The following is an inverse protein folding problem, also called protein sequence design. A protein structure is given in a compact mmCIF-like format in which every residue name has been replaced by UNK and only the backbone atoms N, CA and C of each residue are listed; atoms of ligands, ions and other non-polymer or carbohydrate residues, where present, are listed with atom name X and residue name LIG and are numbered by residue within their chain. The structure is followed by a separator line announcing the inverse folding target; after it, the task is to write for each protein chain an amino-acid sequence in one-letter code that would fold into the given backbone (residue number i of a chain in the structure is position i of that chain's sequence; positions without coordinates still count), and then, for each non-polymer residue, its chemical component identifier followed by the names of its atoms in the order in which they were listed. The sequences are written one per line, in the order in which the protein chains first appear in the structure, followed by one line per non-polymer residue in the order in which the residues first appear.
data_IF_485617098290
#
_entry.id   IF_485617098290
#
_cell.length_a   1.000
_cell.length_b   1.000
_cell.length_c   1.000
_cell.angle_alpha   90.00
_cell.angle_beta   90.00
_cell.angle_gamma   90.00
#
_symmetry.space_group_name_H-M   'P 1'
#
loop_
_entity.id
_entity.type
_entity.pdbx_description
1 polymer ?
#
# COMPACT_ATOMS: atom_id res chain seq x y z
N UNK A 1 -12.65 17.44 -30.84
CA UNK A 1 -11.62 17.74 -30.30
C UNK A 1 -11.26 16.64 -29.32
N UNK A 2 -9.77 15.69 -29.88
CA UNK A 2 -9.38 14.45 -29.09
C UNK A 2 -8.30 15.02 -28.39
N UNK A 3 -8.86 14.67 -27.21
CA UNK A 3 -7.85 14.67 -25.66
C UNK A 3 -6.51 13.80 -25.76
N UNK A 4 -5.62 14.34 -26.44
CA UNK A 4 -4.67 13.88 -26.12
C UNK A 4 -3.55 13.32 -24.65
N UNK A 5 -4.51 12.02 -23.88
CA UNK A 5 -3.26 12.28 -22.82
C UNK A 5 -1.81 11.91 -23.30
N UNK A 6 -0.89 13.28 -22.79
CA UNK A 6 0.55 13.02 -23.12
C UNK A 6 0.52 11.71 -21.93
N UNK A 7 1.50 10.72 -22.36
CA UNK A 7 2.16 9.45 -21.47
C UNK A 7 3.60 10.31 -20.92
N UNK A 8 3.57 10.56 -19.31
CA UNK A 8 4.90 10.87 -19.33
C UNK A 8 5.40 9.60 -18.76
N UNK A 9 6.80 9.51 -18.92
CA UNK A 9 7.45 8.14 -18.51
C UNK A 9 8.10 8.39 -17.07
N UNK A 10 7.27 7.86 -16.04
CA UNK A 10 7.63 7.76 -14.61
C UNK A 10 8.80 7.21 -14.78
N UNK A 11 10.27 7.28 -14.36
CA UNK A 11 11.02 6.61 -13.97
C UNK A 11 11.04 5.72 -12.28
N UNK A 12 10.61 4.66 -12.55
CA UNK A 12 10.59 4.04 -11.36
C UNK A 12 11.87 4.11 -10.33
N UNK A 13 12.83 4.47 -10.72
CA UNK A 13 14.09 4.46 -9.44
C UNK A 13 14.48 6.01 -9.26
N UNK A 14 13.18 7.30 -9.64
CA UNK A 14 13.63 8.81 -9.00
C UNK A 14 12.62 8.85 -8.30
N UNK A 15 13.41 9.20 -7.08
CA UNK A 15 12.84 9.87 -5.85
C UNK A 15 11.89 10.75 -6.26
N UNK A 16 10.36 10.52 -5.44
CA UNK A 16 9.34 11.70 -6.32
C UNK A 16 9.97 12.62 -5.42
N UNK A 17 9.98 14.57 -5.93
CA UNK A 17 10.31 15.11 -4.62
C UNK A 17 9.77 16.15 -4.05
N UNK A 18 10.08 16.70 -3.31
CA UNK A 18 9.27 17.01 -2.23
C UNK A 18 8.36 18.25 -2.49
N UNK A 19 7.18 18.10 -1.47
CA UNK A 19 6.45 18.98 -0.96
C UNK A 19 5.00 18.89 -2.10
N UNK A 20 3.65 19.19 -1.35
CA UNK A 20 2.65 19.98 -1.47
C UNK A 20 1.54 19.54 -0.77
N UNK A 21 1.05 20.66 -0.24
CA UNK A 21 -0.26 20.14 0.82
C UNK A 21 -1.34 20.03 0.50
N UNK A 22 -2.09 19.84 -0.54
CA UNK A 22 -3.49 19.94 -0.56
C UNK A 22 -3.98 19.02 -2.02
N UNK A 23 -4.88 17.96 -1.83
CA UNK A 23 -5.57 17.40 -3.23
C UNK A 23 -6.27 18.40 -4.52
N UNK A 24 -6.48 17.78 -5.34
CA UNK A 24 -6.62 18.37 -6.80
C UNK A 24 -8.15 18.33 -6.73
N UNK A 25 -8.80 18.85 -7.53
CA UNK A 25 -10.02 19.48 -7.78
C UNK A 25 -10.74 17.31 -8.77
N UNK A 26 -9.83 16.77 -9.66
CA UNK A 26 -10.48 15.37 -9.65
C UNK A 26 -10.23 14.53 -8.85
N UNK A 27 -9.20 14.96 -7.67
CA UNK A 27 -9.19 13.74 -6.80
C UNK A 27 -10.66 13.68 -6.04
N UNK A 28 -11.11 15.21 -5.68
CA UNK A 28 -12.37 15.12 -5.49
C UNK A 28 -13.37 14.58 -6.28
N UNK A 29 -13.80 14.63 -7.60
CA UNK A 29 -14.73 14.05 -8.24
C UNK A 29 -14.53 12.39 -8.14
N UNK A 30 -13.38 12.01 -8.36
CA UNK A 30 -13.29 10.42 -8.44
C UNK A 30 -13.43 9.81 -7.20
N UNK A 31 -13.06 10.24 -5.80
CA UNK A 31 -13.58 9.97 -4.25
C UNK A 31 -14.82 9.78 -4.20
N UNK A 32 -15.72 11.08 -4.68
CA UNK A 32 -17.00 11.39 -4.36
C UNK A 32 -17.65 10.71 -5.01
N UNK A 33 -17.60 9.80 -6.33
CA UNK A 33 -18.50 9.22 -6.99
C UNK A 33 -19.24 7.59 -6.68
N UNK A 34 -18.64 7.05 -5.66
CA UNK A 34 -19.10 5.48 -5.34
C UNK A 34 -19.01 5.82 -3.45
N UNK A 35 -20.71 5.49 -3.12
CA UNK A 35 -21.14 5.40 -1.69
C UNK A 35 -20.37 5.72 -0.61
N UNK A 36 -21.56 5.62 0.54
CA UNK A 36 -21.49 5.79 2.14
C UNK A 36 -21.11 6.71 2.46
N UNK A 37 -22.15 8.19 2.77
CA UNK A 37 -21.94 9.59 3.58
C UNK A 37 -22.68 9.20 4.61
N UNK A 38 -21.07 8.90 5.34
CA UNK A 38 -21.28 8.24 7.23
C UNK A 38 -20.11 8.97 7.44
N UNK A 39 -20.28 9.01 9.42
CA UNK A 39 -18.53 9.41 10.60
C UNK A 39 -18.21 8.27 10.08
N UNK A 40 -18.37 6.84 9.88
CA UNK A 40 -17.52 5.87 9.60
C UNK A 40 -16.97 5.94 8.00
N UNK A 41 -17.53 6.90 7.10
CA UNK A 41 -16.27 7.25 6.27
C UNK A 41 -15.44 7.99 6.16
N UNK A 42 -15.52 9.47 7.25
CA UNK A 42 -14.44 9.92 7.72
C UNK A 42 -13.26 9.44 8.31
N UNK A 43 -13.96 8.25 9.15
CA UNK A 43 -13.29 7.89 10.41
C UNK A 43 -11.68 6.91 9.38
N UNK A 44 -12.54 5.98 8.37
CA UNK A 44 -11.85 5.16 7.19
C UNK A 44 -11.05 5.71 6.42
N UNK A 45 -11.30 6.94 5.61
CA UNK A 45 -10.71 7.72 4.94
C UNK A 45 -9.57 8.43 5.61
N UNK A 46 -9.57 8.93 6.66
CA UNK A 46 -8.80 9.57 7.96
C UNK A 46 -7.75 8.50 8.12
N UNK A 47 -8.13 7.37 8.68
CA UNK A 47 -6.70 5.80 9.00
C UNK A 47 -5.99 5.90 7.57
N UNK A 48 -7.15 5.80 6.42
CA UNK A 48 -5.91 5.44 4.91
C UNK A 48 -5.49 6.22 4.68
N UNK A 49 -5.95 7.33 4.63
CA UNK A 49 -5.11 8.62 4.03
C UNK A 49 -3.54 8.75 4.83
N UNK A 50 -2.57 8.33 3.50
CA UNK A 50 -1.01 8.86 4.04
C UNK A 50 -1.12 9.81 4.66
N UNK A 51 -0.78 9.96 5.89
CA UNK A 51 -0.09 11.29 7.00
C UNK A 51 1.23 11.69 6.47
N UNK A 52 1.31 12.96 6.64
CA UNK A 52 2.38 13.67 6.08
C UNK A 52 3.71 13.47 6.69
N UNK A 53 4.39 12.55 7.25
CA UNK A 53 5.38 12.06 7.23
C UNK A 53 5.62 11.02 6.43
N UNK A 54 4.87 10.11 6.35
CA UNK A 54 4.16 9.10 5.32
C UNK A 54 4.68 9.23 3.91
N UNK A 55 4.04 10.56 3.07
CA UNK A 55 4.17 10.97 2.34
C UNK A 55 5.65 10.98 1.42
N UNK A 56 6.27 11.58 2.24
CA UNK A 56 7.92 10.98 1.82
C UNK A 56 8.32 9.98 1.51
N UNK A 57 8.12 9.21 2.32
CA UNK A 57 8.35 7.28 1.91
C UNK A 57 9.57 7.16 2.33
N UNK A 58 10.13 8.05 2.91
CA UNK A 58 11.91 8.07 3.34
C UNK A 58 11.46 6.90 4.48
N UNK A 59 10.43 7.31 5.74
CA UNK A 59 10.70 6.04 6.76
C UNK A 59 10.26 5.19 6.48
N UNK A 60 9.32 4.74 5.47
CA UNK A 60 9.50 3.04 5.40
C UNK A 60 10.66 2.55 4.22
N UNK A 61 11.47 3.66 3.65
CA UNK A 61 12.81 3.02 3.01
C UNK A 61 13.74 2.92 3.90
N UNK A 62 14.29 3.35 5.07
CA UNK A 62 14.71 3.42 6.38
C UNK A 62 14.65 1.81 7.10
N UNK A 63 13.30 1.82 7.13
CA UNK A 63 12.69 0.69 7.81
C UNK A 63 12.64 -0.74 6.95
N UNK A 64 13.14 -0.73 5.82
CA UNK A 64 13.76 -1.29 5.16
C UNK A 64 12.67 -1.80 3.91
N UNK A 65 11.27 -1.42 3.94
CA UNK A 65 10.42 -1.85 3.26
C UNK A 65 9.99 -2.21 1.77
N UNK A 66 11.47 -1.12 1.13
CA UNK A 66 12.34 -1.40 -0.03
C UNK A 66 12.79 -2.76 -0.36
N UNK A 67 13.26 -3.33 0.80
CA UNK A 67 13.89 -4.28 0.16
C UNK A 67 13.34 -5.72 0.56
N UNK A 68 11.95 -5.62 1.56
CA UNK A 68 11.39 -6.16 1.38
C UNK A 68 9.97 -6.34 0.50
N UNK A 69 10.27 -5.97 -0.14
CA UNK A 69 9.34 -5.58 -1.20
C UNK A 69 9.59 -6.65 -2.35
N UNK A 70 10.99 -5.94 -2.65
CA UNK A 70 11.60 -6.78 -3.82
C UNK A 70 12.05 -8.07 -3.74
N UNK A 71 12.23 -8.61 -2.45
CA UNK A 71 12.19 -9.86 -1.55
C UNK A 71 11.13 -10.48 -1.98
N UNK A 72 9.92 -10.38 -1.42
CA UNK A 72 8.24 -10.47 -1.69
C UNK A 72 8.09 -10.53 -3.29
N UNK A 73 8.28 -9.72 -4.13
CA UNK A 73 8.02 -9.55 -5.76
C UNK A 73 8.65 -10.98 -6.12
N UNK A 74 10.15 -11.07 -5.46
CA UNK A 74 10.65 -11.89 -6.18
C UNK A 74 10.65 -13.39 -6.32
N UNK A 75 10.28 -13.92 -4.84
CA UNK A 75 9.62 -14.82 -4.46
C UNK A 75 8.22 -15.16 -4.74
N UNK A 76 7.31 -14.14 -4.82
CA UNK A 76 5.74 -14.61 -4.66
C UNK A 76 5.48 -13.55 -5.84
N UNK A 77 6.06 -12.78 -6.40
CA UNK A 77 5.60 -12.57 -7.76
C UNK A 77 6.53 -13.49 -8.95
N UNK A 78 7.43 -13.85 -8.75
CA UNK A 78 8.05 -14.54 -9.88
C UNK A 78 6.97 -16.15 -9.85
N UNK A 79 6.74 -16.30 -8.78
CA UNK A 79 5.54 -17.87 -8.87
C UNK A 79 4.17 -17.42 -9.71
N UNK A 80 3.21 -16.24 -8.99
CA UNK A 80 2.86 -15.81 -9.56
C UNK A 80 2.53 -15.29 -11.13
N UNK A 81 3.70 -14.77 -11.63
CA UNK A 81 3.92 -14.47 -13.21
C UNK A 81 4.25 -15.85 -13.77
N UNK A 82 4.62 -16.97 -13.21
CA UNK A 82 4.87 -18.39 -13.85
C UNK A 82 3.35 -18.74 -13.80
N UNK A 83 2.62 -18.74 -13.07
CA UNK A 83 1.62 -19.17 -12.76
C UNK A 83 0.40 -18.21 -13.99
N UNK A 84 0.99 -17.54 -14.62
CA UNK A 84 -0.15 -17.01 -15.66
C UNK A 84 -1.26 -15.77 -14.70
N UNK A 85 -0.25 -15.22 -14.08
CA UNK A 85 -0.68 -13.99 -13.09
C UNK A 85 -1.18 -12.83 -13.96
N UNK A 86 -2.44 -12.13 -13.74
CA UNK A 86 -2.80 -10.87 -14.66
C UNK A 86 -1.86 -9.67 -14.55
N UNK A 87 -2.12 -9.09 -16.01
CA UNK A 87 -1.53 -8.34 -16.25
C UNK A 87 -1.95 -6.85 -15.79
N UNK A 88 -2.81 -6.45 -15.01
CA UNK A 88 -3.94 -5.75 -14.53
C UNK A 88 -2.96 -5.44 -13.10
N UNK A 89 -4.01 -4.08 -12.72
CA UNK A 89 -3.93 -3.55 -11.07
C UNK A 89 -3.87 -5.17 -10.16
N UNK A 90 -3.13 -5.48 -9.28
CA UNK A 90 -3.26 -6.11 -7.98
C UNK A 90 -2.55 -6.15 -6.74
N UNK A 91 -2.71 -7.07 -5.97
CA UNK A 91 -1.99 -6.81 -4.30
C UNK A 91 -0.90 -6.44 -4.30
N UNK A 92 0.01 -6.30 -5.48
CA UNK A 92 1.47 -5.80 -5.14
C UNK A 92 2.09 -5.06 -6.41
N UNK A 93 1.09 -5.08 -7.51
CA UNK A 93 1.38 -4.49 -9.00
C UNK A 93 0.33 -3.46 -9.31
N UNK A 94 0.64 -2.51 -9.59
CA UNK A 94 -0.17 -1.19 -10.32
C UNK A 94 -0.56 -1.66 -11.70
N UNK A 95 -0.46 -2.48 -12.59
CA UNK A 95 -0.37 -2.91 -14.12
C UNK A 95 0.92 -2.12 -14.80
N UNK A 96 1.06 -2.06 -16.04
CA UNK A 96 1.82 -1.59 -16.85
C UNK A 96 1.06 -0.26 -17.53
N UNK A 97 0.25 -0.36 -17.53
CA UNK A 97 -0.92 1.09 -17.36
C UNK A 97 -1.06 1.31 -16.02
N UNK A 98 -0.51 3.00 -16.09
CA UNK A 98 -0.91 3.96 -14.69
C UNK A 98 -2.06 4.85 -15.15
N UNK A 99 -2.98 4.15 -15.78
CA UNK A 99 -4.04 5.64 -15.65
C UNK A 99 -4.72 5.94 -14.40
N UNK A 100 -5.38 7.26 -14.42
CA UNK A 100 -5.89 7.55 -12.61
C UNK A 100 -6.67 6.44 -11.89
N UNK A 101 -7.86 5.69 -12.98
CA UNK A 101 -8.43 4.32 -12.72
C UNK A 101 -8.03 3.34 -12.43
N UNK A 102 -6.41 3.02 -12.67
CA UNK A 102 -5.81 1.63 -12.50
C UNK A 102 -5.13 2.12 -10.85
N UNK A 103 -4.90 3.42 -10.87
CA UNK A 103 -3.97 3.55 -9.58
C UNK A 103 -5.36 4.01 -8.25
N UNK A 104 -6.66 3.94 -8.70
CA UNK A 104 -7.54 4.09 -7.75
C UNK A 104 -7.82 2.79 -7.03
N UNK A 105 -7.77 1.72 -8.31
CA UNK A 105 -8.27 0.72 -7.88
C UNK A 105 -6.87 -0.35 -7.28
N UNK A 106 -6.12 0.12 -7.53
CA UNK A 106 -4.47 -0.42 -6.62
C UNK A 106 -4.65 0.22 -5.37
N UNK A 107 -5.14 1.42 -5.08
CA UNK A 107 -5.48 1.92 -3.62
C UNK A 107 -6.70 0.86 -2.86
N UNK A 108 -7.44 0.83 -3.35
CA UNK A 108 -8.27 -0.11 -3.33
C UNK A 108 -7.96 -1.24 -2.52
N UNK A 109 -6.77 -1.96 -3.30
CA UNK A 109 -6.31 -3.15 -2.76
C UNK A 109 -5.19 -3.04 -1.60
N UNK A 110 -4.31 -1.59 -1.70
CA UNK A 110 -3.83 -1.51 -0.60
C UNK A 110 -4.82 -1.40 1.17
N UNK A 111 -5.71 -1.34 0.64
CA UNK A 111 -6.75 -1.03 2.39
C UNK A 111 -7.23 -2.25 2.29
N UNK A 112 -7.47 -2.89 1.39
CA UNK A 112 -7.85 -4.75 1.29
C UNK A 112 -6.71 -5.25 2.19
N UNK A 113 -5.75 -5.40 1.46
CA UNK A 113 -4.39 -6.26 1.71
C UNK A 113 -4.57 -5.79 3.72
N UNK A 114 -3.88 -4.38 3.60
CA UNK A 114 -3.87 -3.76 5.31
C UNK A 114 -5.31 -4.36 6.38
N UNK A 115 -6.16 -4.45 6.06
CA UNK A 115 -7.39 -4.94 6.36
C UNK A 115 -7.19 -6.22 6.91
N UNK A 116 -6.64 -7.12 5.69
CA UNK A 116 -5.98 -8.83 6.37
C UNK A 116 -5.17 -8.55 7.24
N UNK A 117 -3.89 -7.87 6.78
CA UNK A 117 -2.66 -7.89 7.35
C UNK A 117 -2.95 -7.32 9.07
N UNK A 118 -3.48 -6.67 9.32
CA UNK A 118 -3.14 -5.60 10.42
C UNK A 118 -4.09 -6.87 11.58
N UNK A 119 -5.24 -7.30 11.60
CA UNK A 119 -5.77 -8.55 12.24
C UNK A 119 -4.79 -9.51 12.43
N UNK A 120 -3.99 -9.93 11.48
CA UNK A 120 -3.21 -11.00 11.84
C UNK A 120 -1.97 -10.56 12.44
N UNK A 121 -1.55 -9.86 12.21
CA UNK A 121 -0.75 -9.07 13.44
C UNK A 121 -1.24 -8.87 14.57
N UNK A 122 -1.81 -8.99 15.29
CA UNK A 122 -2.28 -8.23 16.05
C UNK A 122 -2.52 -9.97 16.85
N UNK A 123 -3.03 -10.80 16.35
CA UNK A 123 -3.92 -12.13 16.83
C UNK A 123 -2.16 -12.91 17.35
N UNK A 124 -1.23 -12.95 15.99
CA UNK A 124 0.06 -13.34 15.82
C UNK A 124 0.78 -12.85 17.51
N UNK A 125 0.64 -11.58 17.57
CA UNK A 125 0.88 -11.13 18.62
C UNK A 125 1.06 -11.06 19.93
N UNK A 126 -0.82 -11.31 20.17
CA UNK A 126 -1.42 -12.04 21.30
C UNK A 126 -1.09 -13.50 21.33
N UNK A 127 -0.92 -14.61 20.60
CA UNK A 127 -0.69 -15.85 20.50
C UNK A 127 1.53 -15.82 20.85
N UNK A 128 1.87 -14.72 20.88
CA UNK A 128 3.11 -14.54 20.52
C UNK A 128 3.60 -14.27 22.32
N UNK A 129 2.73 -13.12 22.99
CA UNK A 129 3.05 -12.80 24.54
C UNK A 129 2.30 -14.47 25.77
N UNK A 130 0.89 -14.92 24.71
CA UNK A 130 0.42 -16.33 25.45
C UNK A 130 1.91 -17.57 25.50
N UNK A 131 2.06 -17.28 24.25
CA UNK A 131 3.76 -18.62 24.37
C UNK A 131 4.62 -18.18 25.27
N UNK A 132 4.95 -16.66 25.26
CA UNK A 132 5.82 -16.49 26.20
C UNK A 132 5.53 -16.89 27.73
N UNK A 133 4.66 -16.35 27.99
CA UNK A 133 4.14 -16.54 29.43
C UNK A 133 3.87 -18.19 30.00
N UNK A 134 3.62 -18.96 29.16
CA UNK A 134 4.07 -20.32 29.59
C UNK A 134 5.36 -21.12 28.95
N UNK A 135 6.47 -19.97 28.97
CA UNK A 135 7.56 -20.55 28.42
C UNK A 135 7.74 -21.37 27.41
N UNK A 136 6.85 -21.22 26.39
CA UNK A 136 7.36 -21.75 25.08
C UNK A 136 8.11 -20.75 24.24
N UNK A 137 9.08 -20.78 24.40
CA UNK A 137 9.89 -19.64 23.38
C UNK A 137 9.83 -20.14 22.10
N UNK A 138 9.97 -21.63 21.55
CA UNK A 138 10.12 -21.70 19.98
C UNK A 138 8.93 -20.91 19.25
N UNK A 139 7.71 -22.04 19.96
CA UNK A 139 6.36 -20.99 19.54
C UNK A 139 5.87 -19.45 19.62
N UNK A 140 6.72 -19.29 20.35
CA UNK A 140 6.62 -17.46 20.69
C UNK A 140 7.50 -16.58 19.35
N UNK A 141 8.54 -17.41 19.47
CA UNK A 141 9.81 -17.31 18.40
C UNK A 141 8.92 -17.36 16.87
N UNK A 142 8.41 -18.22 16.81
CA UNK A 142 7.58 -18.26 15.22
C UNK A 142 6.78 -17.19 15.11
N UNK A 143 5.77 -17.15 16.51
CA UNK A 143 4.66 -16.28 16.21
C UNK A 143 4.96 -14.70 15.70
N UNK A 144 6.33 -13.98 16.60
CA UNK A 144 7.15 -13.41 16.47
C UNK A 144 7.74 -13.33 15.31
N UNK A 145 7.93 -13.89 14.36
CA UNK A 145 8.03 -13.94 13.03
C UNK A 145 6.99 -13.30 12.04
N UNK A 146 5.79 -13.95 12.17
CA UNK A 146 4.32 -13.98 11.68
C UNK A 146 4.11 -12.16 12.22
N UNK A 147 4.49 -11.96 13.33
CA UNK A 147 4.04 -10.54 13.78
C UNK A 147 4.68 -9.86 12.59
N UNK A 148 6.17 -9.60 12.73
CA UNK A 148 6.75 -8.87 11.58
C UNK A 148 7.02 -8.80 10.36
N UNK A 149 6.35 -10.13 9.75
CA UNK A 149 6.06 -10.53 8.19
C UNK A 149 4.41 -9.51 8.22
N UNK A 150 4.01 -9.75 8.95
CA UNK A 150 2.13 -9.39 8.85
C UNK A 150 2.66 -7.76 9.21
N UNK A 151 3.60 -6.57 9.75
CA UNK A 151 3.92 -5.52 10.02
C UNK A 151 4.49 -5.12 8.75
N UNK A 152 5.56 -5.70 8.59
CA UNK A 152 6.06 -5.33 6.66
C UNK A 152 4.96 -5.37 5.87
N UNK A 153 3.99 -6.32 5.95
CA UNK A 153 3.04 -6.48 4.88
C UNK A 153 2.27 -5.27 4.96
N UNK A 154 1.61 -4.86 6.02
CA UNK A 154 0.98 -2.88 6.39
C UNK A 154 1.76 -1.98 6.00
N UNK A 155 3.00 -2.44 6.06
CA UNK A 155 3.64 -1.47 5.91
C UNK A 155 4.09 -0.88 4.12
N UNK A 156 4.27 -2.10 3.50
CA UNK A 156 4.10 -2.32 2.44
C UNK A 156 2.85 -1.45 1.53
N UNK A 157 1.63 -1.99 2.59
CA UNK A 157 0.63 -1.43 1.62
C UNK A 157 0.54 0.12 1.78
N UNK A 158 0.48 0.75 3.09
CA UNK A 158 0.78 2.19 3.43
C UNK A 158 2.06 3.07 2.32
N UNK A 159 3.48 2.31 2.46
CA UNK A 159 4.16 2.83 1.54
C UNK A 159 3.65 3.19 0.11
N UNK A 160 3.31 1.89 -0.42
CA UNK A 160 2.65 1.96 -1.79
C UNK A 160 1.47 3.02 -1.83
N UNK A 161 0.48 3.24 -0.77
CA UNK A 161 -0.72 3.90 -1.22
C UNK A 161 0.09 5.64 -0.89
N UNK A 162 0.86 5.94 -0.32
CA UNK A 162 1.52 7.00 -0.02
C UNK A 162 2.18 7.61 -1.62
N UNK A 163 2.49 6.60 -2.15
CA UNK A 163 2.74 6.30 -3.98
C UNK A 163 2.15 6.73 -4.37
N UNK A 164 1.37 6.33 -4.86
CA UNK A 164 -0.50 6.62 -5.14
C UNK A 164 -0.69 7.61 -5.04
N UNK A 165 -0.69 8.60 -4.24
CA UNK A 165 -1.48 9.74 -4.14
C UNK A 165 -0.30 10.58 -4.09
N UNK A 166 0.77 10.52 -3.90
CA UNK A 166 1.52 11.45 -4.84
C UNK A 166 2.04 11.57 -6.35
N UNK A 167 1.67 9.98 -6.85
CA UNK A 167 1.22 10.53 -8.11
C UNK A 167 -0.06 10.47 -8.92
N UNK A 168 -0.91 10.44 -7.90
CA UNK A 168 -2.19 11.51 -8.42
C UNK A 168 -2.07 12.58 -8.52
N UNK A 169 -1.37 13.45 -6.65
CA UNK A 169 -1.22 14.91 -6.82
C UNK A 169 -0.66 15.35 -8.10
N UNK A 170 0.44 14.67 -8.78
CA UNK A 170 1.18 15.45 -9.95
C UNK A 170 0.47 15.12 -11.44
N UNK A 171 -0.20 14.30 -11.78
CA UNK A 171 -1.40 14.03 -12.91
C UNK A 171 -2.38 14.65 -13.02
N UNK A 172 -3.19 15.03 -12.00
CA UNK A 172 -4.01 15.76 -11.70
C UNK A 172 -4.24 17.93 -11.94
N UNK A 173 -2.77 17.86 -11.98
CA UNK A 173 -2.54 19.24 -12.36
C UNK A 173 -2.41 19.50 -13.97
#
# INVERSE_FOLDING_TARGET
MKYRKAYVPIDPNKPIMRGIKTPSELEKKVIRDKRVNGIFRKLTDWYYKPKSFERSGKMYTRLGVRYFQKGLMNSYGGLLRFLGGKKGPGNYFIGNKRTVSDMVTYEGWTRFNELIHMPLMFTCGYDMLENLSQGNYGAAAGEGALVLLNSYCVFLQRYNRARVYNTLDLKLK
#
